data_IF_835819876232
#
_entry.id   IF_835819876232
#
_cell.length_a   1.000
_cell.length_b   1.000
_cell.length_c   1.000
_cell.angle_alpha   90.00
_cell.angle_beta   90.00
_cell.angle_gamma   90.00
#
_symmetry.space_group_name_H-M   'P 1'
#
loop_
_entity.id
_entity.type
_entity.pdbx_description
1 polymer ?
#
# COMPACT_ATOMS: atom_id res chain seq x y z
N UNK A 1 11.42 -43.26 -10.73
CA UNK A 1 10.82 -41.73 -10.38
C UNK A 1 10.20 -41.75 -10.87
N UNK A 2 9.13 -41.04 -10.49
CA UNK A 2 7.53 -40.56 -10.74
C UNK A 2 8.02 -39.19 -11.65
N UNK A 3 8.18 -38.89 -12.47
CA UNK A 3 7.80 -37.83 -13.57
C UNK A 3 7.11 -36.95 -13.10
N UNK A 4 6.29 -36.21 -12.06
CA UNK A 4 5.64 -35.31 -11.81
C UNK A 4 5.37 -34.31 -13.24
N UNK A 5 4.12 -34.36 -13.74
CA UNK A 5 3.77 -33.27 -14.80
C UNK A 5 3.43 -31.84 -13.98
N UNK A 6 3.50 -30.72 -13.68
CA UNK A 6 3.25 -29.44 -13.52
C UNK A 6 2.09 -28.72 -14.36
N UNK A 7 0.92 -29.08 -13.74
CA UNK A 7 0.05 -28.09 -14.71
C UNK A 7 0.05 -26.95 -15.08
N UNK A 8 0.53 -26.53 -16.22
CA UNK A 8 0.52 -25.06 -17.06
C UNK A 8 -0.29 -23.95 -16.81
N UNK A 9 -0.75 -22.88 -16.41
CA UNK A 9 -1.75 -22.24 -16.59
C UNK A 9 -1.14 -21.08 -17.52
N UNK A 10 -2.35 -20.83 -18.74
CA UNK A 10 -2.51 -19.91 -19.95
C UNK A 10 -1.54 -18.60 -19.26
N UNK A 11 -2.43 -18.31 -18.13
CA UNK A 11 -1.85 -16.81 -17.25
C UNK A 11 -0.75 -17.22 -16.39
N UNK A 12 0.20 -17.52 -16.62
CA UNK A 12 1.25 -18.13 -15.28
C UNK A 12 1.92 -16.90 -15.21
N UNK A 13 2.18 -16.53 -13.64
CA UNK A 13 3.10 -15.32 -13.77
C UNK A 13 4.57 -15.73 -13.93
N UNK A 14 4.98 -14.68 -14.70
CA UNK A 14 6.38 -14.09 -15.30
C UNK A 14 7.45 -13.29 -14.45
N UNK A 15 7.69 -13.54 -13.88
CA UNK A 15 9.17 -12.70 -13.26
C UNK A 15 9.53 -11.65 -13.85
N UNK A 16 9.60 -10.53 -13.63
CA UNK A 16 9.61 -9.05 -14.39
C UNK A 16 11.06 -9.45 -14.17
N UNK A 17 11.72 -9.56 -14.95
CA UNK A 17 13.24 -9.10 -14.87
C UNK A 17 13.51 -7.54 -15.00
N UNK A 18 13.50 -6.88 -13.66
CA UNK A 18 13.59 -5.14 -14.42
C UNK A 18 14.92 -5.03 -14.51
N UNK A 19 15.25 -5.11 -15.75
CA UNK A 19 16.96 -4.85 -15.84
C UNK A 19 17.45 -3.36 -15.89
N UNK A 20 18.59 -2.98 -15.08
CA UNK A 20 18.86 -1.86 -14.76
C UNK A 20 18.80 -1.25 -15.90
N UNK A 21 18.90 -1.06 -17.34
CA UNK A 21 19.06 -0.73 -18.46
C UNK A 21 17.59 0.21 -18.68
N UNK A 22 16.16 -0.30 -18.10
CA UNK A 22 15.34 1.09 -18.51
C UNK A 22 15.21 2.22 -17.63
N UNK A 23 16.21 3.00 -18.34
CA UNK A 23 16.03 4.17 -17.82
C UNK A 23 15.08 5.34 -17.55
N UNK A 24 14.17 4.75 -17.37
CA UNK A 24 13.27 6.34 -17.61
C UNK A 24 12.30 5.90 -15.96
N UNK A 25 11.65 7.23 -15.53
CA UNK A 25 11.25 7.20 -14.15
C UNK A 25 9.94 6.28 -13.94
N UNK A 26 9.11 5.90 -14.54
CA UNK A 26 8.22 4.70 -14.93
C UNK A 26 9.00 3.44 -13.96
N UNK A 27 10.09 3.44 -14.76
CA UNK A 27 11.05 2.18 -14.11
C UNK A 27 11.89 1.79 -12.87
N UNK A 28 12.10 3.67 -12.41
CA UNK A 28 12.80 3.89 -11.11
C UNK A 28 11.22 3.75 -10.43
N UNK A 29 10.23 4.66 -10.22
CA UNK A 29 9.38 3.87 -9.62
C UNK A 29 8.70 2.40 -9.20
N UNK A 30 8.53 1.93 -10.67
CA UNK A 30 8.10 0.26 -10.47
C UNK A 30 8.95 -0.41 -9.65
N UNK A 31 10.73 -0.07 -9.43
CA UNK A 31 11.41 -0.70 -9.04
C UNK A 31 11.53 -0.08 -7.56
N UNK A 32 11.15 1.09 -7.28
CA UNK A 32 10.48 1.52 -5.49
C UNK A 32 9.66 1.09 -5.03
N UNK A 33 8.48 0.70 -5.44
CA UNK A 33 7.13 0.51 -5.03
C UNK A 33 7.12 -1.03 -4.93
N UNK A 34 7.90 -2.04 -6.19
CA UNK A 34 8.36 -3.40 -5.59
C UNK A 34 9.27 -3.64 -4.80
N UNK A 35 10.48 -3.41 -4.63
CA UNK A 35 11.05 -2.96 -3.34
C UNK A 35 10.48 -2.83 -2.00
N UNK A 36 9.80 -1.44 -1.88
CA UNK A 36 8.77 -1.09 -0.90
C UNK A 36 8.45 -2.44 -0.53
N UNK A 37 7.36 -2.76 -1.42
CA UNK A 37 6.42 -4.65 -1.03
C UNK A 37 6.80 -5.62 -0.30
N UNK A 38 8.39 -5.38 -1.30
CA UNK A 38 9.43 -6.45 -0.32
C UNK A 38 9.55 -6.39 0.76
N UNK A 39 10.09 -5.32 1.09
CA UNK A 39 10.63 -4.90 2.20
C UNK A 39 9.03 -5.45 3.73
N UNK A 40 7.71 -4.56 2.91
CA UNK A 40 6.70 -5.39 4.02
C UNK A 40 6.54 -6.59 3.98
N UNK A 41 6.56 -7.18 3.27
CA UNK A 41 6.38 -8.66 3.13
C UNK A 41 7.64 -9.55 4.21
N UNK A 42 8.82 -8.86 4.10
CA UNK A 42 9.80 -9.37 4.96
C UNK A 42 9.62 -9.19 6.28
N UNK A 43 8.27 -7.70 7.30
CA UNK A 43 8.97 -7.39 8.01
C UNK A 43 8.17 -8.48 9.07
N UNK A 44 8.86 -8.83 10.34
CA UNK A 44 8.65 -9.88 11.59
C UNK A 44 8.97 -8.61 12.57
N UNK A 45 8.43 -8.70 13.65
CA UNK A 45 9.17 -8.61 15.10
C UNK A 45 10.55 -8.71 15.35
N UNK A 46 10.76 -9.47 14.54
CA UNK A 46 12.43 -9.82 14.83
C UNK A 46 13.34 -8.83 13.85
N UNK A 47 12.59 -8.87 12.65
CA UNK A 47 13.64 -7.65 11.62
C UNK A 47 13.46 -6.36 11.76
N UNK A 48 12.16 -6.26 12.44
CA UNK A 48 11.59 -4.57 12.55
C UNK A 48 12.69 -3.59 12.43
N UNK A 49 13.74 -3.62 13.19
CA UNK A 49 14.36 -2.07 13.32
C UNK A 49 15.68 -2.12 11.89
N UNK A 50 15.92 -3.08 11.22
CA UNK A 50 16.63 -3.43 10.32
C UNK A 50 16.04 -3.05 8.82
N UNK A 51 14.43 -3.50 8.91
CA UNK A 51 13.82 -3.08 7.88
C UNK A 51 13.00 -1.48 8.04
N UNK A 52 12.97 -0.89 9.19
CA UNK A 52 12.74 -0.01 9.02
C UNK A 52 13.70 0.77 8.91
N UNK A 53 15.71 0.69 9.20
CA UNK A 53 16.03 1.95 8.36
C UNK A 53 16.41 1.52 7.07
N UNK A 54 16.19 0.06 6.38
CA UNK A 54 16.30 0.21 4.88
C UNK A 54 15.28 0.98 4.87
N UNK A 55 13.90 1.13 5.04
CA UNK A 55 13.26 1.88 4.40
C UNK A 55 13.19 3.39 4.38
N UNK A 56 13.96 3.91 5.30
CA UNK A 56 14.45 5.34 6.06
C UNK A 56 15.48 5.77 4.59
N UNK A 57 16.19 4.79 4.22
CA UNK A 57 17.28 4.74 3.30
C UNK A 57 16.63 5.22 1.57
N UNK A 58 15.61 4.74 1.91
CA UNK A 58 14.94 5.14 0.39
C UNK A 58 14.41 6.35 0.09
N UNK A 59 14.31 7.37 1.52
CA UNK A 59 13.91 8.82 1.19
C UNK A 59 12.80 8.55 0.50
N UNK A 60 11.54 8.09 0.80
CA UNK A 60 10.11 8.04 0.22
C UNK A 60 9.79 9.48 -0.29
N UNK A 61 10.03 10.32 1.15
CA UNK A 61 8.99 11.26 1.08
C UNK A 61 10.02 12.50 0.08
N UNK A 62 11.06 11.93 -1.10
CA UNK A 62 11.27 13.24 -2.03
C UNK A 62 10.82 12.48 -3.18
N UNK A 63 10.36 11.12 -3.15
CA UNK A 63 9.86 10.87 -4.06
C UNK A 63 8.11 11.28 -4.89
N UNK A 64 8.13 10.94 -6.11
CA UNK A 64 7.22 11.48 -6.54
C UNK A 64 6.20 10.19 -6.40
N UNK A 65 6.95 9.09 -6.11
CA UNK A 65 5.84 7.91 -5.64
C UNK A 65 5.02 7.67 -4.49
N UNK A 66 5.59 8.81 -3.72
CA UNK A 66 5.18 8.85 -2.33
C UNK A 66 3.56 8.42 -2.09
N UNK A 67 2.62 9.15 -2.52
CA UNK A 67 1.14 8.83 -2.82
C UNK A 67 0.88 7.21 -2.79
N UNK A 68 1.55 6.54 -3.97
CA UNK A 68 1.71 4.82 -3.77
C UNK A 68 2.42 4.55 -2.74
N UNK A 69 3.73 4.86 -1.89
CA UNK A 69 3.90 4.26 -1.25
C UNK A 69 2.63 4.06 0.02
N UNK A 70 2.40 5.55 0.41
CA UNK A 70 1.45 5.61 1.58
C UNK A 70 0.33 4.87 1.21
N UNK A 71 -0.04 3.97 -0.27
CA UNK A 71 -1.19 3.47 -0.31
C UNK A 71 -0.60 2.11 0.00
N UNK A 72 0.60 1.29 -0.34
CA UNK A 72 1.11 0.01 0.03
C UNK A 72 0.54 0.15 1.48
N UNK A 73 1.18 0.50 2.32
CA UNK A 73 1.20 1.10 4.03
C UNK A 73 -0.10 0.71 4.36
N UNK A 74 -1.18 1.25 3.86
CA UNK A 74 -2.98 1.40 3.81
C UNK A 74 -2.70 -0.12 3.63
N UNK A 75 -3.10 -0.13 2.58
CA UNK A 75 -3.40 -1.67 1.98
C UNK A 75 -2.64 -2.64 2.45
N UNK A 76 -1.65 -2.87 3.50
CA UNK A 76 -0.97 -4.01 4.30
C UNK A 76 -1.43 -4.00 5.59
N UNK A 77 -1.77 -2.23 6.31
CA UNK A 77 -2.44 -2.21 7.18
C UNK A 77 -4.01 -2.81 7.68
N UNK A 78 -4.57 -2.42 6.25
CA UNK A 78 -6.20 -3.62 6.50
C UNK A 78 -5.83 -5.12 6.41
N UNK A 79 -5.14 -5.50 5.24
CA UNK A 79 -4.88 -6.97 5.19
C UNK A 79 -4.14 -7.99 5.78
N UNK A 80 -3.79 -6.97 7.38
CA UNK A 80 -2.50 -7.61 8.08
C UNK A 80 -2.62 -6.99 9.50
N UNK A 81 -4.30 -6.69 10.17
CA UNK A 81 -4.22 -5.65 11.18
C UNK A 81 -3.21 -6.15 12.22
N UNK A 82 -2.87 -7.40 11.97
CA UNK A 82 -1.76 -7.41 13.56
C UNK A 82 -0.74 -6.96 13.62
N UNK A 83 -0.53 -6.23 12.41
CA UNK A 83 1.15 -5.64 12.22
C UNK A 83 0.80 -4.03 11.73
N UNK A 84 -0.25 -3.39 12.49
CA UNK A 84 -0.95 -2.10 12.60
C UNK A 84 0.23 -1.25 13.36
N UNK A 85 0.51 -1.71 14.45
CA UNK A 85 1.42 -1.29 15.53
C UNK A 85 2.53 -0.98 14.63
N UNK A 86 3.40 -2.07 14.10
CA UNK A 86 4.56 -2.11 13.53
C UNK A 86 4.66 -0.98 12.15
N UNK A 87 3.69 -1.12 11.32
CA UNK A 87 3.25 -0.09 10.16
C UNK A 87 3.46 1.26 10.80
N UNK A 88 2.53 1.81 11.53
CA UNK A 88 2.50 2.67 12.59
C UNK A 88 4.00 3.38 13.32
N UNK A 89 5.28 2.47 13.44
CA UNK A 89 6.09 2.87 14.25
C UNK A 89 7.15 3.12 12.75
N UNK A 90 7.12 2.79 11.86
CA UNK A 90 8.19 3.19 10.30
C UNK A 90 7.40 4.71 10.32
N UNK A 91 6.33 4.57 9.65
CA UNK A 91 6.01 6.21 9.71
C UNK A 91 6.13 7.08 10.61
N UNK A 92 5.63 6.88 12.21
CA UNK A 92 6.64 7.95 12.85
C UNK A 92 7.92 8.05 12.67
N UNK A 93 8.99 7.13 12.54
CA UNK A 93 10.32 7.16 12.57
C UNK A 93 10.51 8.35 11.00
N UNK A 94 10.11 7.35 10.27
CA UNK A 94 10.28 8.73 8.97
C UNK A 94 10.00 9.72 9.37
N UNK A 95 8.58 10.48 9.63
CA UNK A 95 7.97 11.60 10.03
C UNK A 95 9.12 12.39 10.67
N UNK A 96 9.57 11.58 11.54
CA UNK A 96 10.68 12.12 12.93
C UNK A 96 12.23 12.73 12.13
N UNK A 97 12.56 11.42 10.88
CA UNK A 97 13.85 12.13 10.49
C UNK A 97 13.26 12.89 9.47
N UNK A 98 12.57 12.62 8.87
CA UNK A 98 12.00 14.32 7.50
C UNK A 98 12.09 15.45 8.44
N UNK A 99 11.43 15.54 9.44
CA UNK A 99 10.89 16.93 10.15
C UNK A 99 12.53 17.62 10.73
N UNK A 100 13.21 16.90 11.00
CA UNK A 100 14.58 16.55 11.55
C UNK A 100 15.53 17.38 10.08
N UNK A 101 15.52 16.74 9.14
CA UNK A 101 16.41 17.13 8.10
C UNK A 101 15.51 18.33 6.94
N UNK A 102 14.15 18.66 7.39
CA UNK A 102 13.63 19.37 6.60
C UNK A 102 13.09 20.61 7.34
N UNK A 103 13.69 20.94 8.10
CA UNK A 103 13.10 22.59 8.84
C UNK A 103 11.91 22.60 9.67
N UNK A 104 11.28 20.95 10.07
CA UNK A 104 9.94 21.08 10.74
C UNK A 104 9.10 20.85 9.53
N UNK A 105 9.48 20.35 8.46
CA UNK A 105 8.17 20.38 7.41
C UNK A 105 8.66 18.80 7.26
N UNK A 106 6.93 17.57 6.75
CA UNK A 106 7.20 16.36 6.31
C UNK A 106 6.19 16.76 5.59
N UNK A 107 6.19 16.06 4.65
CA UNK A 107 5.68 15.76 3.22
C UNK A 107 5.30 14.38 3.22
N UNK A 108 5.51 13.34 4.35
CA UNK A 108 5.53 11.98 4.74
C UNK A 108 4.13 12.22 5.51
N UNK A 109 4.53 12.68 6.62
CA UNK A 109 3.53 13.05 7.31
C UNK A 109 1.66 13.84 6.33
N UNK A 110 1.78 14.72 5.97
CA UNK A 110 1.08 15.22 4.89
C UNK A 110 0.38 13.94 3.88
N UNK A 111 0.81 13.45 3.78
CA UNK A 111 0.48 12.86 2.60
C UNK A 111 -0.66 11.13 3.16
N UNK A 112 0.26 11.49 4.75
CA UNK A 112 -0.83 10.25 5.42
C UNK A 112 -2.13 11.00 5.82
N UNK A 113 -1.90 11.73 6.47
CA UNK A 113 -3.44 12.65 6.37
C UNK A 113 -4.33 12.72 5.33
N UNK A 114 -3.66 13.08 4.02
CA UNK A 114 -4.85 12.96 2.74
C UNK A 114 -5.13 11.81 2.75
N UNK A 115 -4.20 10.40 2.61
CA UNK A 115 -4.73 9.01 2.35
C UNK A 115 -6.24 9.11 3.03
N UNK A 116 -5.42 9.34 4.71
CA UNK A 116 -6.43 8.79 5.55
C UNK A 116 -8.04 9.70 5.69
N UNK A 117 -8.15 10.99 5.08
CA UNK A 117 -8.82 11.26 4.59
C UNK A 117 -9.98 10.91 3.73
N UNK A 118 -8.81 10.62 2.48
CA UNK A 118 -9.89 10.23 1.48
C UNK A 118 -10.28 8.37 1.54
N UNK A 119 -9.47 7.66 2.68
CA UNK A 119 -10.10 6.79 2.98
C UNK A 119 -11.19 6.61 3.61
N UNK A 120 -11.44 7.71 4.64
CA UNK A 120 -12.65 7.74 5.72
C UNK A 120 -13.75 8.45 4.64
N UNK A 121 -13.51 9.34 3.90
CA UNK A 121 -14.65 9.78 3.15
C UNK A 121 -15.57 9.08 2.06
N UNK A 122 -14.54 8.11 1.52
CA UNK A 122 -14.69 7.18 0.32
C UNK A 122 -15.64 5.90 1.14
N UNK A 123 -15.02 5.15 2.10
CA UNK A 123 -15.78 4.46 2.97
C UNK A 123 -17.20 4.82 3.43
N UNK A 124 -17.47 6.05 3.72
CA UNK A 124 -18.43 6.61 4.73
C UNK A 124 -19.66 6.46 2.90
N UNK A 125 -18.98 6.97 1.96
CA UNK A 125 -19.74 7.23 1.31
C UNK A 125 -20.31 5.58 0.41
N UNK A 126 -19.14 4.78 0.34
CA UNK A 126 -19.64 3.56 -0.15
C UNK A 126 -20.31 2.40 0.70
N UNK A 127 -20.50 2.70 1.65
CA UNK A 127 -21.19 2.15 3.61
C UNK A 127 -22.68 2.59 3.24
N UNK A 128 -22.93 3.71 2.84
CA UNK A 128 -24.34 4.70 2.38
C UNK A 128 -25.08 4.21 1.12
N UNK A 129 -24.35 4.03 0.06
CA UNK A 129 -24.66 3.31 -0.51
C UNK A 129 -24.91 1.96 -1.29
N UNK A 130 -24.54 0.76 -0.24
CA UNK A 130 -24.91 -0.38 0.37
C UNK A 130 -25.65 -0.26 0.87
N UNK A 131 -26.21 0.30 2.07
CA UNK A 131 -27.44 -0.05 2.49
C UNK A 131 -28.61 1.01 1.93
N UNK A 132 -28.21 2.00 0.85
CA UNK A 132 -29.60 2.36 -0.05
C UNK A 132 -29.98 0.93 -1.35
N UNK A 133 -28.53 0.10 -1.29
CA UNK A 133 -28.75 -0.88 -2.36
C UNK A 133 -29.47 -2.40 -1.89
N UNK A 134 -29.36 -2.14 -0.59
CA UNK A 134 -30.01 -3.09 0.45
C UNK A 134 -31.45 -2.82 0.48
N UNK A 135 -31.70 -1.67 1.17
CA UNK A 135 -33.06 -1.37 1.27
C UNK A 135 -33.82 -1.37 -0.10
N UNK A 136 -33.11 -1.18 -1.23
CA UNK A 136 -33.66 -1.53 -2.58
C UNK A 136 -34.16 -2.88 -3.22
N UNK A 137 -33.08 -3.61 -2.51
CA UNK A 137 -33.29 -5.10 -3.03
C UNK A 137 -33.99 -5.57 -2.08
N UNK A 138 -34.53 -5.44 -0.58
CA UNK A 138 -35.20 -5.74 0.33
C UNK A 138 -36.70 -5.37 0.18
N UNK A 139 -36.92 -4.40 -0.94
CA UNK A 139 -38.28 -3.62 -1.05
C UNK A 139 -39.12 -5.03 -2.16
N UNK A 140 -40.37 -5.68 -1.64
CA UNK A 140 -40.66 -6.49 -2.53
C UNK A 140 -41.78 -6.20 -3.19
N UNK A 141 -41.98 -5.17 -3.92
CA UNK A 141 -43.37 -4.46 -4.70
C UNK A 141 -42.94 -4.00 -6.38
N UNK A 142 -42.97 -4.57 -7.10
CA UNK A 142 -42.64 -4.69 -8.55
C UNK A 142 -42.92 -3.27 -9.04
N UNK A 143 -43.73 -2.28 -8.76
CA UNK A 143 -44.31 -1.27 -9.14
C UNK A 143 -43.38 -0.46 -9.39
N UNK A 144 -42.04 -0.22 -8.08
CA UNK A 144 -41.24 0.80 -7.77
C UNK A 144 -39.55 0.60 -8.25
N UNK A 145 -39.44 -0.54 -8.66
CA UNK A 145 -38.41 -1.14 -9.13
C UNK A 145 -37.39 -0.88 -10.39
N UNK A 146 -37.72 0.33 -10.69
CA UNK A 146 -37.32 1.15 -12.25
C UNK A 146 -37.09 2.67 -11.48
#
# INVERSE_FOLDING_TARGET
ETNVQLHKAEKAWKPEKVTETDEGEEAKKKLLLKTIRALFNKITPTTKDALINEFLDHKVYESPSLPEVISIIFDKAVEEPKFCPLYAAICQQQVKEELSLNNNVSHFRNAILVRAQETFQTKNQDDFVKEKEAEIEAETDEKKKK
#
